data_IF_305999351246
#
_entry.id   IF_305999351246
#
_cell.length_a   1.000
_cell.length_b   1.000
_cell.length_c   1.000
_cell.angle_alpha   90.00
_cell.angle_beta   90.00
_cell.angle_gamma   90.00
#
_symmetry.space_group_name_H-M   'P 1'
#
loop_
_entity.id
_entity.type
_entity.pdbx_description
1 polymer ?
#
# COMPACT_ATOMS: atom_id res chain seq x y z
N UNK A 1 -35.04 8.43 6.04
CA UNK A 1 -34.30 7.66 5.39
C UNK A 1 -33.39 8.57 4.71
N UNK A 2 -32.03 8.81 5.16
CA UNK A 2 -31.30 9.58 4.02
C UNK A 2 -31.67 10.05 2.66
N UNK A 3 -31.74 10.92 2.15
CA UNK A 3 -32.17 11.39 0.92
C UNK A 3 -31.34 10.88 -0.11
N UNK A 4 -31.01 11.05 -1.55
CA UNK A 4 -30.12 11.06 -2.33
C UNK A 4 -29.06 12.47 -2.44
N UNK A 5 -29.77 13.39 -2.23
CA UNK A 5 -29.35 14.33 -2.28
C UNK A 5 -28.39 14.55 -1.22
N UNK A 6 -28.48 14.25 0.16
CA UNK A 6 -28.14 14.42 1.11
C UNK A 6 -27.05 13.28 1.23
N UNK A 7 -27.03 12.15 0.87
CA UNK A 7 -25.94 11.44 0.57
C UNK A 7 -25.09 12.17 -0.18
N UNK A 8 -25.46 12.58 -1.29
CA UNK A 8 -24.25 12.92 -1.92
C UNK A 8 -23.09 14.22 -1.79
N UNK A 9 -24.15 14.76 -0.95
CA UNK A 9 -23.45 16.47 -0.04
C UNK A 9 -22.48 15.68 1.03
N UNK A 10 -22.75 14.76 1.15
CA UNK A 10 -21.93 14.09 2.97
C UNK A 10 -20.75 13.74 2.23
N UNK A 11 -20.68 12.66 1.16
CA UNK A 11 -19.74 12.56 0.12
C UNK A 11 -19.01 13.34 -0.46
N UNK A 12 -19.27 14.60 -0.79
CA UNK A 12 -18.52 15.44 -1.70
C UNK A 12 -17.96 16.79 -0.18
N UNK A 13 -18.13 16.29 0.66
CA UNK A 13 -17.95 17.03 1.78
C UNK A 13 -16.67 16.19 2.11
N UNK A 14 -16.81 14.77 2.37
CA UNK A 14 -15.92 14.20 2.84
C UNK A 14 -14.43 14.04 2.01
N UNK A 15 -14.81 14.61 0.50
CA UNK A 15 -14.13 14.86 -0.53
C UNK A 15 -13.20 15.59 0.07
N UNK A 16 -13.75 16.93 0.12
CA UNK A 16 -13.12 18.43 0.63
C UNK A 16 -12.26 18.56 1.33
N UNK A 17 -13.21 17.58 2.36
CA UNK A 17 -12.08 17.40 3.76
C UNK A 17 -10.85 16.39 3.44
N UNK A 18 -10.68 15.90 2.57
CA UNK A 18 -9.82 14.60 2.55
C UNK A 18 -8.39 15.28 1.74
N UNK A 19 -9.00 16.40 0.64
CA UNK A 19 -8.20 17.05 -0.03
C UNK A 19 -7.61 17.84 0.47
N UNK A 20 -8.43 18.63 1.69
CA UNK A 20 -7.52 19.60 2.62
C UNK A 20 -6.42 18.70 3.65
N UNK A 21 -6.66 17.52 3.81
CA UNK A 21 -5.44 16.98 4.55
C UNK A 21 -4.39 16.34 3.86
N UNK A 22 -4.58 15.95 2.64
CA UNK A 22 -3.71 15.57 1.89
C UNK A 22 -2.82 16.98 1.58
N UNK A 23 -3.49 17.96 0.74
CA UNK A 23 -2.60 19.16 0.42
C UNK A 23 -1.95 19.81 1.97
N UNK A 24 -1.93 19.53 3.00
CA UNK A 24 -0.94 19.79 4.40
C UNK A 24 -0.55 18.48 4.49
N UNK A 25 -0.62 16.99 4.08
CA UNK A 25 0.77 16.50 4.14
C UNK A 25 1.45 16.50 2.89
N UNK A 26 1.20 16.94 1.85
CA UNK A 26 2.15 16.98 0.73
C UNK A 26 2.96 18.20 1.48
N UNK A 27 2.56 18.96 1.76
CA UNK A 27 3.10 20.40 1.80
C UNK A 27 4.54 19.76 3.72
N UNK A 28 4.03 19.25 4.42
CA UNK A 28 4.95 18.60 5.10
C UNK A 28 6.21 17.51 4.72
N UNK A 29 5.42 16.68 3.42
CA UNK A 29 6.10 15.89 2.95
C UNK A 29 7.12 16.49 2.44
N UNK A 30 6.92 17.82 1.59
CA UNK A 30 7.95 18.76 0.99
C UNK A 30 8.92 19.36 1.76
N UNK A 31 8.76 20.02 2.80
CA UNK A 31 9.34 20.46 4.22
C UNK A 31 10.68 19.27 4.41
N UNK A 32 9.95 18.31 4.16
CA UNK A 32 11.07 16.99 4.98
C UNK A 32 12.01 16.95 4.18
N UNK A 33 11.42 16.94 2.55
CA UNK A 33 12.72 16.38 1.77
C UNK A 33 13.28 17.71 1.23
N UNK A 34 13.05 18.77 2.10
CA UNK A 34 14.21 20.30 1.82
C UNK A 34 15.25 20.29 3.59
N UNK A 35 14.52 19.33 4.21
CA UNK A 35 15.37 18.97 5.42
C UNK A 35 16.35 18.09 5.22
N UNK A 36 15.80 16.85 4.42
CA UNK A 36 16.77 15.77 4.27
C UNK A 36 18.05 16.22 3.38
N UNK A 37 17.41 16.99 2.17
CA UNK A 37 18.50 17.68 1.33
C UNK A 37 19.87 18.33 2.30
N UNK A 38 19.35 19.15 3.20
CA UNK A 38 19.94 20.04 4.08
C UNK A 38 20.83 19.41 5.03
N UNK A 39 20.21 18.08 5.50
CA UNK A 39 21.07 17.24 6.32
C UNK A 39 22.42 16.61 5.42
N UNK A 40 21.96 15.98 4.10
CA UNK A 40 23.10 15.60 3.42
C UNK A 40 23.95 16.32 3.06
N UNK A 41 23.57 17.54 2.58
CA UNK A 41 24.65 18.40 2.48
C UNK A 41 25.35 19.40 3.33
N UNK A 42 24.82 19.53 4.44
CA UNK A 42 25.58 20.54 5.68
C UNK A 42 26.27 19.04 6.44
N UNK A 43 26.14 17.69 6.19
CA UNK A 43 27.05 16.74 6.62
C UNK A 43 28.00 16.78 6.11
N UNK A 44 27.87 16.23 4.75
CA UNK A 44 28.93 16.13 3.81
C UNK A 44 29.84 17.16 4.12
N UNK A 45 29.54 18.15 4.29
CA UNK A 45 30.24 19.63 4.17
C UNK A 45 31.16 19.95 5.35
N UNK A 46 30.38 19.17 6.60
CA UNK A 46 30.77 19.80 7.79
C UNK A 46 31.98 18.54 7.98
N UNK A 47 31.67 17.42 7.31
CA UNK A 47 32.78 15.63 7.24
C UNK A 47 33.70 15.93 6.66
N UNK A 48 33.86 16.76 5.39
CA UNK A 48 34.87 17.55 5.03
C UNK A 48 36.37 18.16 5.31
N UNK A 49 34.78 19.18 5.93
CA UNK A 49 35.60 20.42 6.85
C UNK A 49 36.48 19.49 8.48
N UNK A 50 35.96 18.77 8.85
CA UNK A 50 36.42 17.74 10.04
C UNK A 50 37.38 17.10 9.79
N UNK A 51 37.56 16.33 8.36
CA UNK A 51 38.35 15.50 7.82
C UNK A 51 39.57 16.32 7.66
N UNK A 52 39.47 17.00 7.31
CA UNK A 52 41.05 18.26 7.30
C UNK A 52 41.55 18.82 8.47
N UNK A 53 40.94 19.27 9.75
CA UNK A 53 40.69 19.71 10.73
C UNK A 53 41.11 19.04 12.00
N UNK A 54 40.50 17.66 11.70
CA UNK A 54 40.50 16.73 12.65
C UNK A 54 41.11 15.68 12.59
N UNK A 55 41.17 14.94 11.61
CA UNK A 55 42.03 13.77 10.50
C UNK A 55 40.72 12.60 10.63
N UNK A 56 40.78 11.65 10.06
CA UNK A 56 39.86 10.91 9.52
C UNK A 56 38.99 10.00 10.93
N UNK A 57 39.08 10.16 12.14
CA UNK A 57 38.23 9.45 12.65
C UNK A 57 37.16 9.98 12.83
N UNK A 58 37.75 11.58 13.59
CA UNK A 58 36.71 12.32 13.50
C UNK A 58 35.59 12.69 12.44
N UNK A 59 36.17 12.88 10.77
CA UNK A 59 34.98 12.51 10.10
C UNK A 59 34.08 10.99 9.57
N UNK A 60 34.97 10.02 10.43
CA UNK A 60 33.73 9.15 10.30
C UNK A 60 32.88 9.17 11.31
N UNK A 61 33.34 9.58 12.67
CA UNK A 61 32.26 10.51 13.71
C UNK A 61 30.76 10.74 13.00
N UNK A 62 31.44 12.35 12.49
CA UNK A 62 30.55 13.16 12.02
C UNK A 62 29.65 13.03 10.94
N UNK A 63 30.44 12.12 9.57
CA UNK A 63 29.60 11.01 8.91
C UNK A 63 28.14 10.08 9.60
N UNK A 64 28.70 9.37 10.41
CA UNK A 64 27.94 8.47 11.40
C UNK A 64 26.32 9.06 11.85
N UNK A 65 26.79 10.56 12.60
CA UNK A 65 25.60 11.10 13.17
C UNK A 65 24.58 11.67 11.96
N UNK A 66 25.61 12.35 11.01
CA UNK A 66 24.68 12.95 9.74
C UNK A 66 23.65 11.51 9.20
N UNK A 67 24.17 10.01 9.08
CA UNK A 67 23.48 9.24 8.68
C UNK A 67 22.42 9.28 9.63
N UNK A 68 22.78 9.22 10.66
CA UNK A 68 21.49 8.32 12.24
C UNK A 68 20.48 9.93 11.58
N UNK A 69 20.99 10.95 11.60
CA UNK A 69 19.85 12.44 11.39
C UNK A 69 19.05 12.26 10.47
N UNK A 70 19.71 11.89 9.10
CA UNK A 70 19.21 11.55 7.73
C UNK A 70 18.14 10.66 7.93
N UNK A 71 19.09 9.25 8.50
CA UNK A 71 17.72 7.83 8.66
C UNK A 71 16.55 8.19 9.28
N UNK A 72 16.42 9.27 10.54
CA UNK A 72 15.38 9.47 11.06
C UNK A 72 14.08 10.32 10.73
N UNK A 73 14.70 11.55 9.39
CA UNK A 73 14.17 12.32 8.87
C UNK A 73 13.59 11.50 8.09
N UNK A 74 14.47 10.78 7.01
CA UNK A 74 13.77 9.49 5.97
C UNK A 74 12.77 8.57 6.39
N UNK A 75 12.70 8.47 7.70
CA UNK A 75 11.92 7.15 8.53
C UNK A 75 10.60 8.37 8.50
N UNK A 76 10.40 9.30 9.32
CA UNK A 76 9.19 10.29 9.37
C UNK A 76 8.49 10.54 7.60
N UNK A 77 9.67 11.04 6.67
CA UNK A 77 9.53 11.36 5.79
C UNK A 77 8.11 9.82 5.16
N UNK A 78 8.52 9.05 4.59
CA UNK A 78 7.97 7.51 4.55
C UNK A 78 6.74 7.33 5.35
N UNK A 79 6.98 7.28 6.84
CA UNK A 79 5.43 7.51 7.11
C UNK A 79 4.38 8.42 6.68
N UNK A 80 4.58 9.94 6.48
CA UNK A 80 3.79 10.91 5.85
C UNK A 80 3.61 10.62 4.83
N UNK A 81 4.61 10.00 3.73
CA UNK A 81 4.00 9.50 2.40
C UNK A 81 2.63 8.64 2.06
N UNK A 82 3.29 7.68 2.94
CA UNK A 82 2.27 6.22 3.33
C UNK A 82 0.48 6.84 3.94
N UNK A 83 1.07 7.73 4.88
CA UNK A 83 -0.45 8.46 4.86
C UNK A 83 -0.77 9.44 4.10
N UNK A 84 -0.25 9.83 2.85
CA UNK A 84 -0.45 10.40 1.63
C UNK A 84 -1.14 9.78 1.01
N UNK A 85 -0.30 8.74 0.69
CA UNK A 85 -1.40 7.28 -0.18
C UNK A 85 -2.62 7.10 0.36
N UNK A 86 -2.85 6.85 1.78
CA UNK A 86 -4.44 5.83 2.45
C UNK A 86 -5.10 6.97 1.89
N UNK A 87 -4.67 8.39 2.14
CA UNK A 87 -5.74 9.65 2.12
C UNK A 87 -6.29 9.58 0.63
N UNK A 88 -5.27 9.53 -0.46
CA UNK A 88 -5.37 9.83 -1.77
C UNK A 88 -6.50 8.65 -1.90
N UNK A 89 -6.18 7.24 -1.69
CA UNK A 89 -6.58 5.79 -2.02
C UNK A 89 -8.60 6.19 -1.17
N UNK A 90 -8.43 6.94 -0.55
CA UNK A 90 -9.77 7.03 0.60
C UNK A 90 -10.32 8.00 -0.28
N UNK A 91 -10.15 9.04 -0.75
CA UNK A 91 -10.21 9.82 -1.80
C UNK A 91 -11.29 9.39 -3.08
N UNK A 92 -10.30 9.04 -3.56
CA UNK A 92 -10.43 7.90 -5.23
C UNK A 92 -11.72 6.64 -4.77
N UNK A 93 -11.94 6.12 -3.44
CA UNK A 93 -12.66 5.30 -3.28
C UNK A 93 -14.64 6.17 -3.19
N UNK A 94 -14.30 7.72 -2.47
CA UNK A 94 -15.35 8.33 -2.13
C UNK A 94 -16.01 9.07 -3.93
N UNK A 95 -15.07 9.81 -4.30
CA UNK A 95 -14.88 10.35 -5.45
C UNK A 95 -15.89 8.82 -6.56
N UNK A 96 -15.20 7.39 -6.31
CA UNK A 96 -16.00 6.70 -7.61
C UNK A 96 -17.28 6.37 -6.85
N UNK A 97 -17.58 6.47 -5.76
CA UNK A 97 -18.99 6.58 -5.42
C UNK A 97 -19.81 7.14 -6.09
N UNK A 98 -19.47 8.80 -5.41
CA UNK A 98 -19.93 10.13 -5.79
C UNK A 98 -20.30 9.67 -7.85
N UNK A 99 -19.28 9.14 -8.50
CA UNK A 99 -19.65 9.02 -9.78
C UNK A 99 -20.97 8.25 -10.21
N UNK A 100 -20.72 7.13 -9.51
CA UNK A 100 -21.71 6.44 -9.30
C UNK A 100 -23.17 7.03 -9.37
N UNK A 101 -23.24 7.36 -8.65
CA UNK A 101 -24.34 8.01 -7.66
C UNK A 101 -25.33 9.09 -9.03
N UNK A 102 -24.31 9.57 -9.71
CA UNK A 102 -24.00 10.37 -10.71
C UNK A 102 -24.24 9.81 -12.22
N UNK A 103 -23.56 8.36 -12.13
CA UNK A 103 -23.96 7.64 -13.48
C UNK A 103 -22.50 8.41 -14.61
N UNK A 104 -21.76 9.14 -13.66
CA UNK A 104 -20.52 9.51 -14.33
C UNK A 104 -19.77 8.26 -15.11
N UNK A 105 -20.03 7.88 -16.25
CA UNK A 105 -18.77 6.98 -16.33
C UNK A 105 -17.69 6.99 -16.86
N UNK A 106 -17.14 7.99 -16.67
CA UNK A 106 -15.44 8.80 -17.16
C UNK A 106 -14.87 8.69 -15.75
N UNK A 107 -15.47 8.61 -15.35
CA UNK A 107 -15.35 8.49 -13.25
C UNK A 107 -14.88 7.45 -12.61
N UNK A 108 -15.69 6.63 -13.16
CA UNK A 108 -16.20 5.26 -12.97
C UNK A 108 -15.10 4.11 -13.21
N UNK A 109 -14.08 3.57 -12.55
CA UNK A 109 -13.43 2.52 -13.13
C UNK A 109 -13.34 1.62 -13.94
N UNK A 110 -13.03 1.67 -15.13
CA UNK A 110 -13.25 0.84 -16.28
C UNK A 110 -12.88 -1.22 -15.76
N UNK A 111 -13.39 -2.19 -15.88
CA UNK A 111 -13.15 -3.21 -15.92
C UNK A 111 -12.88 -3.96 -16.92
N UNK A 112 -12.19 -4.59 -16.52
CA UNK A 112 -11.37 -5.29 -18.37
C UNK A 112 -12.23 -6.40 -18.52
N UNK A 113 -13.13 -5.82 -19.63
CA UNK A 113 -14.62 -6.91 -19.76
C UNK A 113 -13.84 -8.02 -20.98
N UNK A 114 -13.99 -9.15 -20.76
CA UNK A 114 -14.11 -10.38 -21.50
C UNK A 114 -15.01 -9.57 -22.79
N UNK A 115 -14.98 -10.37 -24.08
CA UNK A 115 -15.92 -10.57 -25.21
C UNK A 115 -17.55 -10.83 -24.09
N UNK A 116 -18.55 -10.50 -24.97
CA UNK A 116 -19.77 -11.21 -24.58
C UNK A 116 -19.18 -12.72 -25.11
N UNK A 117 -20.69 -13.10 -24.22
CA UNK A 117 -20.70 -14.63 -24.34
C UNK A 117 -21.17 -14.72 -25.78
N UNK A 118 -21.42 -15.36 -26.31
CA UNK A 118 -21.36 -15.80 -27.69
C UNK A 118 -23.13 -16.51 -27.79
N UNK A 119 -24.11 -15.61 -28.19
CA UNK A 119 -25.74 -16.72 -27.63
C UNK A 119 -26.02 -16.52 -26.60
N UNK A 120 -25.77 -15.57 -25.71
CA UNK A 120 -25.77 -15.33 -24.42
C UNK A 120 -27.78 -14.56 -24.41
N UNK A 121 -28.52 -15.15 -23.86
CA UNK A 121 -30.73 -14.65 -24.05
C UNK A 121 -30.06 -13.14 -23.74
N UNK A 122 -29.40 -12.22 -22.90
CA UNK A 122 -29.98 -11.30 -22.80
C UNK A 122 -28.73 -10.27 -22.36
N UNK A 123 -27.10 -10.73 -22.52
CA UNK A 123 -26.00 -10.03 -22.11
C UNK A 123 -26.16 -8.86 -22.88
N UNK A 124 -25.79 -8.84 -24.35
CA UNK A 124 -25.85 -7.81 -24.59
C UNK A 124 -27.50 -6.59 -24.98
N UNK A 125 -28.05 -7.18 -24.97
CA UNK A 125 -29.71 -6.12 -24.50
C UNK A 125 -29.50 -5.13 -23.31
N UNK A 126 -29.32 -6.23 -22.32
CA UNK A 126 -29.34 -5.26 -21.01
C UNK A 126 -27.95 -4.48 -20.58
N UNK A 127 -26.96 -4.27 -21.59
CA UNK A 127 -25.97 -4.54 -21.72
C UNK A 127 -24.99 -5.04 -20.19
N UNK A 128 -25.06 -6.08 -19.47
CA UNK A 128 -24.98 -6.60 -18.78
C UNK A 128 -23.38 -6.59 -18.09
N UNK A 129 -22.06 -6.74 -19.71
CA UNK A 129 -20.80 -6.46 -19.58
C UNK A 129 -20.21 -5.27 -20.68
N UNK A 130 -19.12 -5.20 -20.91
CA UNK A 130 -18.80 -4.30 -21.56
C UNK A 130 -18.22 -2.86 -20.91
N UNK A 131 -18.07 -2.16 -21.82
CA UNK A 131 -17.71 -0.50 -21.40
C UNK A 131 -19.87 -0.24 -21.00
N UNK A 132 -19.70 1.03 -20.18
CA UNK A 132 -20.67 1.39 -19.27
C UNK A 132 -22.18 0.21 -18.97
N UNK A 133 -21.56 -0.87 -18.72
CA UNK A 133 -22.08 -1.95 -18.68
C UNK A 133 -22.91 -1.73 -17.11
N UNK A 134 -23.69 -2.61 -16.62
CA UNK A 134 -24.23 -2.98 -15.61
C UNK A 134 -23.43 -3.62 -14.32
N UNK A 135 -22.60 -4.58 -14.96
CA UNK A 135 -21.17 -4.74 -14.33
C UNK A 135 -20.60 -3.84 -14.10
N UNK A 136 -20.33 -2.82 -14.69
CA UNK A 136 -19.48 -1.56 -14.49
C UNK A 136 -19.98 -1.16 -13.54
N UNK A 137 -21.12 -0.50 -13.40
CA UNK A 137 -21.67 0.20 -12.12
C UNK A 137 -21.88 -0.49 -10.75
N UNK A 138 -22.09 -1.53 -10.77
CA UNK A 138 -22.11 -2.26 -9.70
C UNK A 138 -21.01 -2.72 -9.03
N UNK A 139 -20.26 -3.30 -10.00
CA UNK A 139 -18.93 -4.15 -9.40
C UNK A 139 -18.28 -3.20 -8.33
N UNK A 140 -17.60 -3.53 -6.89
CA UNK A 140 -16.87 -3.24 -6.11
C UNK A 140 -15.74 -3.74 -5.86
N UNK A 141 -15.62 -4.93 -7.17
CA UNK A 141 -14.58 -6.02 -6.58
C UNK A 141 -13.54 -5.52 -6.55
N UNK A 142 -12.17 -5.98 -6.20
CA UNK A 142 -10.88 -5.53 -6.73
C UNK A 142 -9.87 -6.65 -7.59
N UNK A 143 -10.24 -7.89 -7.09
CA UNK A 143 -9.94 -8.82 -7.67
C UNK A 143 -10.15 -9.38 -8.67
N UNK A 144 -9.80 -10.11 -9.26
CA UNK A 144 -9.93 -10.30 -11.27
C UNK A 144 -11.46 -11.47 -10.43
N UNK A 145 -11.20 -12.38 -9.52
CA UNK A 145 -12.15 -13.86 -9.54
C UNK A 145 -13.52 -13.09 -9.33
N UNK A 146 -13.24 -11.69 -8.03
CA UNK A 146 -13.90 -11.37 -7.30
C UNK A 146 -15.13 -10.48 -8.75
N UNK A 147 -14.62 -10.11 -9.52
CA UNK A 147 -15.23 -9.67 -10.98
C UNK A 147 -15.74 -10.37 -11.43
N UNK A 148 -15.02 -11.73 -11.78
CA UNK A 148 -15.45 -12.86 -12.67
C UNK A 148 -16.86 -13.36 -11.97
N UNK A 149 -16.94 -13.34 -10.66
CA UNK A 149 -18.05 -13.85 -9.67
C UNK A 149 -19.05 -13.05 -9.71
N UNK A 150 -19.23 -11.43 -10.15
CA UNK A 150 -20.14 -11.00 -10.06
C UNK A 150 -20.53 -10.82 -11.43
N UNK A 151 -19.85 -11.06 -12.41
CA UNK A 151 -20.25 -11.13 -13.73
C UNK A 151 -21.30 -12.62 -14.21
N UNK A 152 -20.48 -13.95 -13.54
CA UNK A 152 -21.38 -15.16 -13.65
C UNK A 152 -22.48 -14.72 -12.87
N UNK A 153 -22.78 -13.99 -11.94
CA UNK A 153 -24.23 -14.08 -11.14
C UNK A 153 -25.05 -13.19 -12.42
N UNK A 154 -24.15 -12.20 -12.99
CA UNK A 154 -25.40 -11.28 -13.48
C UNK A 154 -25.87 -12.07 -14.80
N UNK A 155 -24.97 -13.23 -15.41
CA UNK A 155 -25.57 -13.71 -16.70
C UNK A 155 -25.67 -14.86 -16.15
N UNK A 156 -26.49 -15.61 -14.61
CA UNK A 156 -26.58 -16.78 -14.73
C UNK A 156 -28.26 -16.65 -15.02
N UNK A 157 -28.79 -17.94 -15.69
CA UNK A 157 -29.84 -17.94 -16.79
C UNK A 157 -31.04 -18.72 -16.13
N UNK A 158 -30.36 -19.79 -15.04
CA UNK A 158 -30.84 -20.21 -13.79
C UNK A 158 -30.92 -20.33 -12.84
N UNK A 159 -31.27 -18.92 -11.87
CA UNK A 159 -30.86 -18.71 -10.97
C UNK A 159 -31.52 -19.69 -9.65
N UNK A 160 -31.14 -19.98 -8.35
CA UNK A 160 -31.60 -20.51 -7.39
C UNK A 160 -31.91 -19.36 -6.24
N UNK A 161 -33.68 -19.72 -6.02
CA UNK A 161 -34.27 -18.72 -5.33
C UNK A 161 -33.22 -18.68 -3.32
N UNK A 162 -33.18 -19.94 -3.15
CA UNK A 162 -32.73 -19.95 -2.10
C UNK A 162 -30.95 -19.86 -1.71
N UNK A 163 -30.30 -19.81 -2.60
CA UNK A 163 -28.96 -18.94 -2.79
C UNK A 163 -28.98 -17.10 -2.80
N UNK A 164 -30.22 -17.31 -3.74
CA UNK A 164 -30.39 -15.60 -3.42
C UNK A 164 -30.79 -14.87 -2.54
N UNK A 165 -31.12 -15.52 -1.53
CA UNK A 165 -32.41 -15.58 -0.04
C UNK A 165 -31.09 -15.05 0.89
N UNK A 166 -30.17 -16.36 0.44
CA UNK A 166 -28.70 -16.24 1.36
C UNK A 166 -27.70 -15.03 1.08
N UNK A 167 -27.66 -14.75 -0.24
CA UNK A 167 -26.89 -13.59 -0.34
C UNK A 167 -27.51 -12.07 0.23
N UNK A 168 -29.08 -12.10 -0.29
CA UNK A 168 -29.81 -10.87 0.09
C UNK A 168 -29.75 -10.41 1.83
N UNK A 169 -29.58 -11.98 2.62
CA UNK A 169 -29.35 -11.77 4.28
C UNK A 169 -27.89 -10.95 4.35
N UNK A 170 -27.00 -11.79 3.94
CA UNK A 170 -25.85 -11.13 3.91
C UNK A 170 -25.45 -9.78 3.37
N UNK A 171 -25.98 -9.17 1.94
CA UNK A 171 -26.00 -8.05 1.98
C UNK A 171 -26.64 -6.80 2.65
N UNK A 172 -27.81 -7.15 3.39
CA UNK A 172 -28.58 -6.44 4.38
C UNK A 172 -27.42 -6.61 5.49
N UNK A 173 -26.45 -7.29 6.28
CA UNK A 173 -25.88 -7.64 7.20
C UNK A 173 -24.65 -6.14 6.60
N UNK A 174 -24.16 -6.57 5.38
CA UNK A 174 -23.00 -5.66 5.56
C UNK A 174 -23.82 -4.36 4.86
N UNK A 175 -24.88 -4.02 4.57
CA UNK A 175 -24.97 -2.68 4.11
C UNK A 175 -24.47 -1.30 4.90
N UNK A 176 -24.93 -1.71 6.18
CA UNK A 176 -24.92 -0.27 7.25
C UNK A 176 -23.30 -0.27 7.35
N UNK A 177 -22.67 -1.21 7.30
CA UNK A 177 -21.22 -1.57 7.53
C UNK A 177 -20.29 -0.63 6.56
N UNK A 178 -20.73 0.53 6.37
CA UNK A 178 -19.70 1.37 5.40
C UNK A 178 -18.16 1.62 5.55
N UNK A 179 -17.98 2.07 6.53
CA UNK A 179 -16.53 2.16 7.08
C UNK A 179 -16.02 0.59 7.08
N UNK A 180 -16.54 -0.05 7.36
CA UNK A 180 -15.55 -1.47 7.09
C UNK A 180 -15.21 -2.32 5.43
N UNK A 181 -16.42 -1.94 4.51
CA UNK A 181 -16.56 -2.11 3.17
C UNK A 181 -15.18 -1.07 2.33
N UNK A 182 -15.26 0.07 3.23
CA UNK A 182 -14.19 0.92 2.51
C UNK A 182 -13.10 0.72 3.00
N UNK A 183 -12.70 0.35 4.43
CA UNK A 183 -11.78 -0.04 4.84
C UNK A 183 -10.72 -1.29 3.91
N UNK A 184 -12.07 -2.41 3.83
CA UNK A 184 -11.57 -3.36 2.81
C UNK A 184 -11.38 -3.31 1.47
N UNK A 185 -11.76 -2.08 0.98
CA UNK A 185 -11.60 -1.72 -0.33
C UNK A 185 -10.25 -0.84 -0.30
N UNK A 186 -9.95 0.22 0.27
CA UNK A 186 -8.89 0.63 0.66
C UNK A 186 -7.69 -0.56 0.91
N UNK A 187 -7.88 -1.51 1.95
CA UNK A 187 -6.57 -2.11 2.23
C UNK A 187 -6.29 -3.25 0.47
N UNK A 188 -7.52 -3.57 0.22
CA UNK A 188 -7.44 -4.33 -1.16
C UNK A 188 -6.93 -3.36 -2.79
N UNK A 189 -6.94 -1.92 -2.56
CA UNK A 189 -6.31 -1.23 -3.46
C UNK A 189 -4.34 -1.37 -2.87
N UNK A 190 -4.59 -0.90 -1.91
CA UNK A 190 -2.94 -0.68 -1.24
C UNK A 190 -2.53 -1.94 -1.40
N UNK A 191 -2.98 -3.51 -1.68
CA UNK A 191 -2.42 -4.75 -1.86
C UNK A 191 -2.17 -4.62 -3.41
N UNK A 192 -3.07 -3.85 -3.96
CA UNK A 192 -2.84 -4.20 -5.49
C UNK A 192 -2.39 -3.54 -6.82
N UNK A 193 -1.49 -2.07 -5.70
CA UNK A 193 -0.61 -1.13 -6.09
C UNK A 193 0.76 -1.58 -5.51
N UNK A 194 1.25 -2.85 -4.93
CA UNK A 194 2.23 -3.22 -5.00
C UNK A 194 2.26 -4.60 -5.63
N UNK A 195 1.39 -5.10 -6.53
CA UNK A 195 1.83 -6.02 -7.45
C UNK A 195 1.18 -5.73 -8.35
N UNK A 196 2.38 -5.92 -9.52
CA UNK A 196 2.18 -5.30 -10.87
C UNK A 196 1.03 -5.91 -11.47
N UNK A 197 0.46 -7.10 -11.30
CA UNK A 197 -0.49 -7.84 -11.92
C UNK A 197 -1.85 -7.50 -10.68
N UNK A 198 -3.43 -7.14 -11.30
CA UNK A 198 -4.14 -7.88 -10.81
C UNK A 198 -4.31 -8.70 -9.60
N UNK A 199 -5.08 -8.31 -8.54
CA UNK A 199 -4.96 -9.17 -7.31
C UNK A 199 -5.27 -10.56 -7.48
N UNK A 200 -4.36 -11.37 -7.70
CA UNK A 200 -5.18 -12.95 -7.89
C UNK A 200 -5.79 -13.41 -6.00
N UNK A 201 -6.54 -12.99 -6.15
CA UNK A 201 -7.56 -14.10 -5.16
C UNK A 201 -7.47 -15.47 -4.84
N UNK A 202 -6.64 -16.31 -5.96
CA UNK A 202 -6.44 -17.37 -5.53
C UNK A 202 -5.09 -17.90 -5.12
N UNK A 203 -3.99 -16.68 -5.53
CA UNK A 203 -2.69 -16.79 -4.44
C UNK A 203 -2.96 -16.39 -3.39
N UNK A 204 -3.70 -15.76 -3.02
CA UNK A 204 -3.97 -15.24 -1.62
C UNK A 204 -4.72 -16.41 -0.24
N UNK A 205 -5.54 -16.80 -1.34
CA UNK A 205 -6.23 -18.22 -0.87
C UNK A 205 -5.04 -19.31 -0.58
N UNK A 206 -4.77 -19.75 -1.75
CA UNK A 206 -3.64 -20.77 -1.33
C UNK A 206 -2.18 -20.49 -0.92
N UNK A 207 -2.04 -19.50 -0.11
CA UNK A 207 -1.16 -18.65 0.49
C UNK A 207 -1.60 -18.99 1.87
N UNK A 208 -2.99 -18.37 2.13
CA UNK A 208 -3.89 -18.69 3.50
C UNK A 208 -3.71 -20.31 4.41
N UNK A 209 -4.26 -20.63 2.71
CA UNK A 209 -3.82 -22.35 3.36
C UNK A 209 -2.47 -23.30 3.53
N UNK A 210 -1.43 -21.75 3.01
CA UNK A 210 -0.14 -22.74 3.65
C UNK A 210 0.24 -22.04 4.76
N UNK A 211 -0.34 -21.21 5.65
CA UNK A 211 0.46 -20.87 6.53
C UNK A 211 0.60 -21.63 7.61
N UNK A 212 -0.24 -23.09 7.56
CA UNK A 212 -0.03 -23.47 8.73
C UNK A 212 1.59 -24.58 8.85
N UNK A 213 2.39 -24.02 7.48
CA UNK A 213 3.45 -24.80 7.40
C UNK A 213 4.49 -23.97 8.12
N UNK A 214 4.69 -22.68 7.86
CA UNK A 214 5.96 -21.57 8.20
C UNK A 214 5.97 -21.93 9.72
N UNK A 215 7.00 -22.73 9.85
CA UNK A 215 8.10 -22.70 11.66
C UNK A 215 9.27 -21.92 10.89
N UNK A 216 9.59 -20.37 11.44
CA UNK A 216 10.48 -20.03 11.38
C UNK A 216 11.48 -20.48 12.49
N UNK A 217 12.95 -21.24 11.96
CA UNK A 217 13.63 -21.90 12.47
C UNK A 217 14.23 -20.89 13.19
N UNK A 218 14.51 -20.93 14.71
CA UNK A 218 14.95 -20.54 15.94
C UNK A 218 16.11 -20.32 15.60
N UNK A 219 17.52 -21.40 14.47
CA UNK A 219 18.44 -21.63 13.77
C UNK A 219 18.64 -20.02 13.43
N UNK A 220 17.71 -19.51 12.33
CA UNK A 220 18.20 -18.79 11.70
C UNK A 220 18.26 -17.12 12.25
N UNK A 221 17.55 -17.06 13.49
CA UNK A 221 17.35 -15.69 14.67
C UNK A 221 18.52 -15.99 14.96
N UNK A 222 19.52 -16.99 15.91
CA UNK A 222 20.31 -17.37 16.48
C UNK A 222 21.58 -16.69 15.40
N UNK A 223 21.59 -17.30 14.07
CA UNK A 223 22.31 -16.75 13.19
C UNK A 223 22.56 -15.77 12.94
N UNK A 224 21.50 -14.82 12.87
CA UNK A 224 21.37 -13.13 12.81
C UNK A 224 22.08 -12.33 14.02
N UNK A 225 21.72 -12.84 15.41
CA UNK A 225 22.36 -12.04 16.14
C UNK A 225 23.77 -12.25 16.45
N UNK A 226 24.44 -13.35 16.26
CA UNK A 226 25.80 -13.74 16.43
C UNK A 226 26.68 -12.97 15.62
N UNK A 227 26.13 -12.70 14.11
CA UNK A 227 26.44 -11.98 13.05
C UNK A 227 26.57 -10.49 13.41
N UNK A 228 25.36 -10.04 14.04
CA UNK A 228 25.46 -8.65 14.61
C UNK A 228 25.96 -8.25 15.37
N UNK A 229 26.59 -9.25 16.67
CA UNK A 229 27.04 -9.18 17.95
C UNK A 229 28.55 -9.13 17.14
N UNK A 230 29.54 -9.51 16.63
CA UNK A 230 30.54 -9.86 16.16
C UNK A 230 30.89 -8.59 15.04
N UNK A 231 29.56 -8.18 14.33
CA UNK A 231 30.10 -7.24 13.81
C UNK A 231 30.21 -5.78 14.46
N UNK A 232 29.69 -5.12 15.64
CA UNK A 232 29.56 -4.33 16.66
C UNK A 232 30.73 -4.63 17.34
N UNK A 233 31.30 -5.82 17.65
CA UNK A 233 32.40 -6.12 18.22
C UNK A 233 34.05 -5.70 17.38
N UNK A 234 33.64 -5.54 16.35
CA UNK A 234 34.67 -5.60 15.75
C UNK A 234 34.74 -3.98 15.14
N UNK A 235 33.95 -3.50 15.50
CA UNK A 235 33.77 -1.71 15.41
C UNK A 235 34.12 -1.09 16.22
N UNK A 236 33.90 -1.99 17.71
CA UNK A 236 34.73 -1.13 19.02
C UNK A 236 35.87 -1.57 18.66
N UNK A 237 36.22 -2.67 18.64
CA UNK A 237 37.86 -3.01 18.32
C UNK A 237 38.71 -2.23 17.34
N UNK A 238 37.98 -1.73 16.27
CA UNK A 238 38.55 -0.56 15.22
C UNK A 238 38.61 0.78 15.99
N UNK A 239 37.53 1.41 16.41
CA UNK A 239 37.83 2.40 17.33
C UNK A 239 38.91 2.48 18.13
N UNK A 240 39.11 1.14 18.86
CA UNK A 240 40.48 1.47 20.04
C UNK A 240 41.66 1.24 19.78
N UNK A 241 42.19 1.18 17.96
CA UNK A 241 43.02 1.30 17.65
C UNK A 241 44.00 -0.21 17.53
N UNK A 242 42.78 -1.52 17.83
CA UNK A 242 43.79 -2.68 17.89
C UNK A 242 43.84 -3.17 17.22
N UNK A 243 43.27 -3.08 16.23
CA UNK A 243 43.34 -4.00 14.37
C UNK A 243 42.43 -3.38 13.51
N UNK A 244 43.09 -3.19 12.32
CA UNK A 244 42.80 -2.35 10.95
C UNK A 244 41.38 -2.46 10.19
N UNK A 245 41.08 -1.36 9.45
CA UNK A 245 39.55 -1.10 9.29
C UNK A 245 39.02 -2.13 8.35
N UNK A 246 39.87 -2.55 7.68
CA UNK A 246 39.37 -4.13 6.82
C UNK A 246 38.32 -5.21 7.45
N UNK A 247 38.75 -5.49 8.97
CA UNK A 247 37.59 -6.27 9.36
C UNK A 247 37.04 -6.27 9.62
N UNK A 248 35.93 -4.60 9.94
CA UNK A 248 34.56 -4.73 10.33
C UNK A 248 34.14 -3.92 8.67
N UNK A 249 34.66 -4.10 7.78
CA UNK A 249 33.97 -4.09 6.50
C UNK A 249 33.21 -5.48 6.19
N UNK A 250 34.54 -6.27 6.36
CA UNK A 250 34.15 -7.71 6.05
C UNK A 250 32.92 -8.39 6.74
N UNK A 251 32.89 -7.91 8.03
CA UNK A 251 31.97 -8.29 8.64
C UNK A 251 30.30 -7.97 8.03
N UNK A 252 30.77 -6.43 7.65
CA UNK A 252 28.99 -5.61 7.60
C UNK A 252 28.81 -6.43 6.22
N UNK A 253 29.76 -6.78 5.00
CA UNK A 253 29.56 -7.42 4.07
C UNK A 253 28.88 -8.77 3.87
N UNK A 254 29.41 -10.14 4.97
CA UNK A 254 28.84 -10.53 4.95
C UNK A 254 27.50 -10.94 5.99
N UNK A 255 27.58 -10.01 6.97
CA UNK A 255 26.00 -9.79 7.56
C UNK A 255 25.13 -9.05 6.59
N UNK A 256 25.34 -8.78 5.00
CA UNK A 256 24.40 -8.13 4.49
C UNK A 256 24.23 -8.91 3.25
N UNK A 257 25.04 -10.08 3.33
CA UNK A 257 24.86 -11.33 2.27
C UNK A 257 24.26 -12.24 2.48
N UNK A 258 23.91 -12.99 4.20
CA UNK A 258 23.13 -13.72 4.39
C UNK A 258 21.51 -13.47 4.45
#
# INVERSE_FOLDING_TARGET
MITKHERLQALENQILRLNRRVNNLNQRSNRLSWVRLAIFLGGLFLSIVIFFLAGWPWALVTGAITLLAFSIVAYFHRQVERSITRHKIWQQIKATHVARIKLDWANIPSISSKSPVTDHPFETDLDITGERSLHQLITTAISYEGRQRVQEWLLNTSPNLQTIGERQALLQELAPLSRFRDKLTMKSLLASTNVAEHLEGKRLLNWLKQQDTYHQSRSTVIVAIALSVLTITLLLLNIFSRIGPQYWIIAVILSIGW
#
